data_IF_181925455937
#
_entry.id   IF_181925455937
#
_cell.length_a   1.000
_cell.length_b   1.000
_cell.length_c   1.000
_cell.angle_alpha   90.00
_cell.angle_beta   90.00
_cell.angle_gamma   90.00
#
_symmetry.space_group_name_H-M   'P 1'
#
loop_
_entity.id
_entity.type
_entity.pdbx_description
1 polymer ?
#
# COMPACT_ATOMS: atom_id res chain seq x y z
N UNK A 1 -19.67 13.92 4.02
CA UNK A 1 -18.11 14.03 3.57
C UNK A 1 -18.49 11.95 3.34
N UNK A 2 -19.17 11.45 1.87
CA UNK A 2 -19.18 10.41 2.06
C UNK A 2 -17.86 9.50 1.82
N UNK A 3 -17.56 8.31 2.85
CA UNK A 3 -16.23 7.99 2.73
C UNK A 3 -16.14 6.48 1.88
N UNK A 4 -15.58 7.42 0.35
CA UNK A 4 -15.95 6.41 -0.71
C UNK A 4 -14.27 5.26 -0.29
N UNK A 5 -15.10 4.20 -0.69
CA UNK A 5 -13.73 3.03 -0.64
C UNK A 5 -13.77 2.29 0.50
N UNK A 6 -14.86 1.42 0.47
CA UNK A 6 -14.59 -0.02 1.37
C UNK A 6 -14.81 -1.14 0.22
N UNK A 7 -13.82 -1.46 -0.63
CA UNK A 7 -13.14 -2.93 -0.58
C UNK A 7 -12.64 -3.74 0.19
N UNK A 8 -13.53 -4.96 0.66
CA UNK A 8 -12.22 -5.80 1.78
C UNK A 8 -11.17 -5.58 2.00
N UNK A 9 -10.68 -5.85 2.92
CA UNK A 9 -9.28 -6.15 3.41
C UNK A 9 -7.99 -6.34 2.68
N UNK A 10 -7.89 -4.94 2.06
CA UNK A 10 -6.47 -4.68 1.90
C UNK A 10 -5.69 -4.63 2.51
N UNK A 11 -4.05 -5.52 3.04
CA UNK A 11 -3.58 -4.66 4.32
C UNK A 11 -2.93 -2.82 3.77
N UNK A 12 -3.05 -2.55 2.32
CA UNK A 12 -2.59 -1.61 1.93
C UNK A 12 -3.81 -0.32 1.95
N UNK A 13 -4.16 1.03 1.87
CA UNK A 13 -5.07 1.85 1.80
C UNK A 13 -5.11 2.86 1.21
N UNK A 14 -5.37 3.76 0.15
CA UNK A 14 -4.98 5.03 -0.13
C UNK A 14 -5.90 5.91 0.60
N UNK A 15 -4.73 7.06 1.57
CA UNK A 15 -5.84 7.91 2.33
C UNK A 15 -5.08 8.88 2.24
N UNK A 16 -5.64 9.71 1.83
CA UNK A 16 -5.54 11.59 1.99
C UNK A 16 -4.92 11.98 3.23
N UNK A 17 -3.79 12.70 3.77
CA UNK A 17 -3.31 12.96 4.70
C UNK A 17 -3.24 15.03 4.65
N UNK A 18 -2.38 15.20 5.36
CA UNK A 18 -2.33 17.03 5.53
C UNK A 18 -1.97 17.94 4.87
N UNK A 19 -0.92 17.16 3.98
CA UNK A 19 0.33 17.24 2.82
C UNK A 19 0.30 16.72 1.35
N UNK A 20 -0.70 15.69 1.38
CA UNK A 20 -1.04 14.95 0.24
C UNK A 20 -1.95 14.09 0.28
N UNK A 21 -1.35 12.99 -0.53
CA UNK A 21 -1.85 11.28 -0.39
C UNK A 21 -0.92 10.27 0.04
N UNK A 22 -1.08 9.36 0.69
CA UNK A 22 -0.44 8.10 1.01
C UNK A 22 -1.25 6.77 0.95
N UNK A 23 -0.28 5.93 1.11
CA UNK A 23 -1.05 4.78 0.74
C UNK A 23 -0.76 4.17 2.61
N UNK A 24 -2.03 4.15 3.54
CA UNK A 24 -1.42 3.58 4.59
C UNK A 24 -1.63 2.15 5.04
N UNK A 25 -0.79 1.22 5.86
CA UNK A 25 -0.41 -0.14 5.64
C UNK A 25 -1.14 -0.20 7.18
N UNK A 26 -2.37 -1.10 7.40
CA UNK A 26 -2.62 -1.17 8.41
C UNK A 26 -2.04 -2.47 9.65
N UNK A 27 -0.73 -3.13 8.74
CA UNK A 27 0.22 -3.66 9.71
C UNK A 27 0.70 -2.87 10.13
N UNK A 28 1.58 -1.92 9.41
CA UNK A 28 2.53 -0.93 10.67
C UNK A 28 1.84 0.05 11.01
N UNK A 29 0.48 0.40 10.94
CA UNK A 29 -0.60 1.14 11.55
C UNK A 29 0.16 2.67 11.08
N UNK A 30 0.36 3.18 10.00
CA UNK A 30 1.10 3.94 9.35
C UNK A 30 1.24 4.48 7.94
N UNK A 31 2.04 4.85 7.35
CA UNK A 31 2.68 5.27 5.57
C UNK A 31 3.34 3.80 5.16
N UNK A 32 2.65 3.25 4.58
CA UNK A 32 3.51 1.97 4.19
C UNK A 32 5.06 2.32 3.27
N UNK A 33 5.62 1.04 3.78
CA UNK A 33 6.82 1.64 3.52
C UNK A 33 7.14 1.28 2.09
N UNK A 34 7.30 1.49 0.75
CA UNK A 34 8.12 1.39 -0.67
C UNK A 34 9.17 0.24 -0.56
N UNK A 35 9.83 0.68 -0.02
CA UNK A 35 11.06 -0.37 0.00
C UNK A 35 11.63 -0.51 1.47
N UNK A 36 12.08 -1.80 1.01
CA UNK A 36 12.54 -2.32 3.10
C UNK A 36 14.25 -1.45 3.32
N UNK A 37 13.51 -0.37 4.52
CA UNK A 37 14.39 0.56 5.24
C UNK A 37 14.50 2.36 3.78
N UNK A 38 13.25 1.74 3.21
CA UNK A 38 13.25 2.57 2.10
C UNK A 38 12.22 4.45 2.23
N UNK A 39 12.18 4.85 1.51
CA UNK A 39 10.87 5.67 1.66
C UNK A 39 9.75 5.42 2.13
N UNK A 40 8.81 6.01 2.72
CA UNK A 40 7.27 5.82 2.90
C UNK A 40 6.70 6.41 2.03
N UNK A 41 5.79 5.66 1.88
CA UNK A 41 4.37 6.06 0.63
C UNK A 41 3.96 7.15 1.33
N UNK A 42 4.23 8.38 1.69
CA UNK A 42 3.84 9.74 2.47
C UNK A 42 3.72 11.02 1.25
N UNK A 43 2.99 12.32 1.47
CA UNK A 43 3.12 12.90 0.64
C UNK A 43 2.86 12.69 -0.72
N UNK A 44 2.53 11.75 -1.53
CA UNK A 44 2.36 11.00 -2.64
C UNK A 44 1.10 11.83 -3.26
N UNK A 45 1.05 11.65 -4.68
CA UNK A 45 -0.37 12.61 -5.52
C UNK A 45 -1.43 11.32 -5.26
N UNK A 46 -2.23 11.62 -5.66
CA UNK A 46 -3.53 10.48 -5.92
C UNK A 46 -3.24 9.67 -6.48
N UNK A 47 -2.72 9.81 -8.09
CA UNK A 47 -2.75 8.48 -8.91
C UNK A 47 -0.82 7.61 -8.17
N UNK A 48 0.14 8.45 -7.50
CA UNK A 48 1.05 7.49 -6.77
C UNK A 48 0.63 6.69 -6.09
N UNK A 49 -0.32 7.51 -5.08
CA UNK A 49 -1.09 6.33 -3.89
C UNK A 49 -2.00 5.28 -4.55
N UNK A 50 -2.59 5.60 -5.89
CA UNK A 50 -2.87 4.45 -6.25
C UNK A 50 -2.47 3.38 -7.27
N UNK A 51 -1.37 4.12 -7.83
CA UNK A 51 -0.56 2.89 -8.08
C UNK A 51 0.26 1.96 -6.91
N UNK A 52 0.68 2.97 -6.40
CA UNK A 52 1.83 2.22 -4.99
C UNK A 52 0.48 1.20 -4.10
N UNK A 53 -0.48 1.37 -3.92
CA UNK A 53 -1.81 0.38 -3.31
C UNK A 53 -1.51 -0.89 -4.05
N UNK A 54 -2.10 -0.69 -5.54
CA UNK A 54 -2.07 -1.70 -6.38
C UNK A 54 -0.55 -2.91 -6.70
N UNK A 55 0.38 -2.15 -6.38
CA UNK A 55 1.91 -2.69 -6.77
C UNK A 55 2.07 -3.10 -4.95
N UNK A 56 1.55 -2.70 -3.98
CA UNK A 56 1.81 -3.68 -2.57
C UNK A 56 0.79 -4.61 -2.28
N UNK A 57 -0.53 -4.77 -3.03
CA UNK A 57 -1.45 -5.71 -2.78
C UNK A 57 -0.87 -7.03 -4.01
N UNK A 58 -0.40 -6.69 -5.21
CA UNK A 58 0.69 -7.64 -6.07
C UNK A 58 1.54 -8.26 -5.13
N UNK A 59 2.61 -7.35 -5.11
CA UNK A 59 3.77 -7.94 -3.85
C UNK A 59 2.90 -9.01 -3.00
N UNK A 60 2.39 -8.43 -2.10
CA UNK A 60 1.60 -9.57 -1.22
C UNK A 60 1.10 -10.64 -1.47
N UNK A 61 0.43 -11.14 -3.07
CA UNK A 61 -0.16 -11.65 -3.33
C UNK A 61 0.81 -12.18 -4.38
N UNK A 62 1.87 -12.16 -4.26
CA UNK A 62 2.84 -12.96 -4.75
C UNK A 62 3.31 -14.76 -3.48
N UNK A 63 2.85 -15.65 -3.85
CA UNK A 63 3.13 -16.52 -3.19
C UNK A 63 4.55 -16.82 -3.43
N UNK A 64 5.10 -16.27 -1.91
CA UNK A 64 6.48 -16.92 -2.43
C UNK A 64 6.29 -18.09 -2.62
N UNK A 65 6.65 -18.97 -3.85
CA UNK A 65 6.51 -20.41 -4.39
C UNK A 65 8.04 -20.67 -3.73
N UNK A 66 7.73 -20.94 -2.57
CA UNK A 66 9.29 -21.85 -1.49
C UNK A 66 8.87 -23.07 -1.82
N UNK A 67 9.78 -23.57 -3.00
CA UNK A 67 10.18 -24.51 -3.76
C UNK A 67 10.84 -24.78 -4.94
N UNK A 68 11.98 -24.40 -5.22
CA UNK A 68 12.79 -25.40 -6.14
C UNK A 68 13.11 -26.73 -5.36
N UNK A 69 13.98 -28.10 -6.26
CA UNK A 69 13.73 -28.34 -7.69
C UNK A 69 13.74 -29.77 -7.18
N UNK A 70 13.43 -30.54 -8.63
CA UNK A 70 13.81 -32.14 -8.24
C UNK A 70 14.24 -32.42 -9.67
#
# INVERSE_FOLDING_TARGET
>A
MEFIGRPMRGRFLVRQGGNGWMVYDSELKGPAQIEKNGAFAEKLTKEQAEILAKLFTTRENRPLTKKAPA
#
